data_IF_014448233899
#
_entry.id   IF_014448233899
#
_cell.length_a   1.000
_cell.length_b   1.000
_cell.length_c   1.000
_cell.angle_alpha   90.00
_cell.angle_beta   90.00
_cell.angle_gamma   90.00
#
_symmetry.space_group_name_H-M   'P 1'
#
loop_
_entity.id
_entity.type
_entity.pdbx_description
1 polymer ?
#
# COMPACT_ATOMS: atom_id res chain seq x y z
N UNK A 1 -41.16 1.27 -43.00
CA UNK A 1 -41.22 0.40 -41.35
C UNK A 1 -40.10 0.49 -40.90
N UNK A 2 -39.77 1.44 -40.04
CA UNK A 2 -38.24 0.76 -39.34
C UNK A 2 -38.98 1.03 -38.00
N UNK A 3 -38.81 -0.47 -36.94
CA UNK A 3 -38.88 -0.70 -35.66
C UNK A 3 -37.76 -0.19 -34.60
N UNK A 4 -37.75 0.98 -33.99
CA UNK A 4 -36.91 1.19 -33.62
C UNK A 4 -36.85 0.30 -31.97
N UNK A 5 -35.65 -0.45 -31.80
CA UNK A 5 -35.72 -1.33 -30.45
C UNK A 5 -34.88 0.08 -29.39
N UNK A 6 -35.98 -0.33 -28.59
CA UNK A 6 -35.45 0.96 -27.76
C UNK A 6 -33.92 0.14 -26.43
N UNK A 7 -33.40 0.88 -26.21
CA UNK A 7 -32.51 0.59 -25.06
C UNK A 7 -33.14 0.56 -23.82
N UNK A 8 -32.58 -0.47 -23.20
CA UNK A 8 -33.43 -0.76 -21.81
C UNK A 8 -32.38 0.55 -21.29
N UNK A 9 -32.68 1.44 -20.25
CA UNK A 9 -32.14 2.05 -19.26
C UNK A 9 -31.62 1.01 -18.18
N UNK A 10 -30.23 1.85 -18.11
CA UNK A 10 -29.64 1.01 -17.09
C UNK A 10 -30.56 0.78 -15.81
N UNK A 11 -31.25 0.03 -15.27
CA UNK A 11 -31.79 -0.33 -13.90
C UNK A 11 -30.84 0.26 -12.73
N UNK A 12 -31.48 0.58 -11.96
CA UNK A 12 -30.80 0.56 -10.59
C UNK A 12 -30.43 -0.61 -10.13
N UNK A 13 -29.29 -1.13 -9.84
CA UNK A 13 -28.23 -2.06 -9.32
C UNK A 13 -28.73 -1.68 -7.58
N UNK A 14 -29.69 -2.35 -7.18
CA UNK A 14 -30.00 -2.44 -5.97
C UNK A 14 -29.20 -3.88 -5.02
N UNK A 15 -28.15 -3.39 -4.48
CA UNK A 15 -27.54 -3.71 -2.97
C UNK A 15 -26.17 -5.20 -3.70
N UNK A 16 -25.35 -4.65 -4.35
CA UNK A 16 -24.53 -5.26 -3.89
C UNK A 16 -24.21 -5.06 -2.03
N UNK A 17 -24.32 -6.20 -1.30
CA UNK A 17 -24.26 -5.67 -0.13
C UNK A 17 -22.90 -4.82 0.48
N UNK A 18 -22.87 -4.11 0.98
CA UNK A 18 -21.49 -3.27 1.51
C UNK A 18 -20.65 -3.80 2.59
N UNK A 19 -21.05 -5.26 3.05
CA UNK A 19 -20.30 -6.21 4.14
C UNK A 19 -19.20 -6.90 3.71
N UNK A 20 -18.21 -6.04 3.92
CA UNK A 20 -16.90 -6.65 3.31
C UNK A 20 -15.98 -7.07 4.47
N UNK A 21 -15.18 -7.88 4.38
CA UNK A 21 -14.17 -8.91 5.64
C UNK A 21 -12.88 -7.98 5.21
N UNK A 22 -12.34 -7.13 6.45
CA UNK A 22 -11.15 -6.77 6.59
C UNK A 22 -9.99 -7.64 7.14
N UNK A 23 -9.01 -7.37 6.32
CA UNK A 23 -7.88 -8.25 7.04
C UNK A 23 -6.99 -7.17 7.70
N UNK A 24 -6.33 -6.99 8.79
CA UNK A 24 -5.64 -5.81 9.34
C UNK A 24 -4.24 -6.04 10.21
N UNK A 25 -3.63 -5.61 10.21
CA UNK A 25 -2.30 -5.71 10.77
C UNK A 25 -2.51 -4.90 12.59
N UNK A 26 -1.84 -5.63 13.53
CA UNK A 26 -1.80 -4.73 14.64
C UNK A 26 -0.01 -5.07 14.80
N UNK A 27 0.25 -3.90 15.04
CA UNK A 27 2.11 -3.93 15.04
C UNK A 27 2.20 -3.98 16.59
N UNK A 28 1.55 -3.45 17.27
CA UNK A 28 2.13 -3.51 19.00
C UNK A 28 1.98 -4.46 19.17
N UNK A 29 0.78 -5.35 18.69
CA UNK A 29 0.21 -6.99 19.29
C UNK A 29 1.08 -7.89 18.44
N UNK A 30 1.68 -7.48 17.51
CA UNK A 30 2.09 -8.42 16.72
C UNK A 30 1.46 -9.24 15.78
N UNK A 31 -0.06 -8.73 15.01
CA UNK A 31 -0.98 -9.80 14.92
C UNK A 31 -1.62 -9.79 13.83
N UNK A 32 -2.01 -10.65 13.28
CA UNK A 32 -3.21 -10.18 11.96
C UNK A 32 -4.59 -10.56 12.42
N UNK A 33 -5.28 -10.13 11.99
CA UNK A 33 -6.21 -9.50 12.64
C UNK A 33 -7.35 -9.62 11.72
N UNK A 34 -8.75 -9.59 11.90
CA UNK A 34 -10.21 -9.84 11.00
C UNK A 34 -11.13 -9.17 11.38
N UNK A 35 -11.95 -8.49 10.84
CA UNK A 35 -13.12 -8.26 11.15
C UNK A 35 -14.01 -7.77 9.84
N UNK A 36 -15.40 -7.99 10.36
CA UNK A 36 -16.65 -7.35 8.86
C UNK A 36 -16.31 -5.70 9.18
N UNK A 37 -17.17 -5.32 7.85
CA UNK A 37 -17.22 -3.69 7.59
C UNK A 37 -17.93 -3.21 8.52
N UNK A 38 -18.56 -3.58 9.10
CA UNK A 38 -19.27 -3.10 10.49
C UNK A 38 -18.45 -2.99 11.62
N UNK A 39 -17.70 -3.60 11.74
CA UNK A 39 -16.89 -3.58 13.09
C UNK A 39 -16.85 -4.86 13.83
N UNK A 40 -18.15 -5.75 13.20
CA UNK A 40 -18.27 -6.80 14.12
C UNK A 40 -17.49 -8.10 13.51
N UNK A 41 -17.59 -9.47 13.94
CA UNK A 41 -16.63 -10.61 13.49
C UNK A 41 -15.27 -10.32 13.55
N UNK A 42 -15.12 -9.66 15.06
CA UNK A 42 -13.53 -9.72 15.26
C UNK A 42 -12.84 -10.63 15.57
N UNK A 43 -11.63 -11.07 15.20
CA UNK A 43 -11.00 -12.51 15.03
C UNK A 43 -9.39 -12.23 15.12
N UNK A 44 -8.67 -12.76 16.00
CA UNK A 44 -7.56 -12.52 15.89
C UNK A 44 -6.85 -14.37 14.81
N UNK A 45 -6.16 -13.69 14.03
CA UNK A 45 -6.11 -14.65 12.87
C UNK A 45 -5.07 -15.23 13.36
N UNK A 46 -3.64 -14.67 13.44
CA UNK A 46 -2.47 -14.94 13.98
C UNK A 46 -1.69 -14.11 14.97
N UNK A 47 -0.87 -14.94 15.54
CA UNK A 47 -0.39 -14.81 16.97
C UNK A 47 1.07 -14.78 17.21
N UNK A 48 1.44 -15.30 16.11
CA UNK A 48 2.71 -16.57 15.73
C UNK A 48 3.71 -15.59 14.89
N UNK A 49 4.90 -15.49 14.57
CA UNK A 49 5.78 -15.46 13.48
C UNK A 49 5.38 -14.01 13.11
N UNK A 50 5.27 -13.13 13.96
CA UNK A 50 4.94 -11.20 13.47
C UNK A 50 6.17 -10.67 14.14
N UNK A 51 6.62 -10.02 13.57
CA UNK A 51 7.99 -9.10 14.33
C UNK A 51 7.71 -7.85 13.36
N UNK A 52 6.71 -6.60 14.17
CA UNK A 52 6.32 -5.43 13.76
C UNK A 52 5.68 -5.56 12.52
N UNK A 53 4.67 -6.47 11.97
CA UNK A 53 3.93 -6.50 10.92
C UNK A 53 3.23 -5.08 10.29
N UNK A 54 3.65 -4.75 9.08
CA UNK A 54 3.58 -3.60 8.71
C UNK A 54 2.22 -3.17 7.39
N UNK A 55 2.44 -4.24 6.58
CA UNK A 55 1.32 -4.26 5.02
C UNK A 55 0.70 -5.89 4.81
N UNK A 56 -0.13 -5.93 4.68
CA UNK A 56 -0.50 -6.89 4.14
C UNK A 56 -1.45 -7.13 2.84
N UNK A 57 -1.42 -8.05 2.34
CA UNK A 57 -1.94 -8.11 0.72
C UNK A 57 -2.83 -9.44 0.73
N UNK A 58 -3.72 -9.62 -0.12
CA UNK A 58 -4.82 -10.93 -0.56
C UNK A 58 -4.54 -11.15 -1.82
N UNK A 59 -4.49 -12.77 -1.98
CA UNK A 59 -4.57 -13.54 -2.87
C UNK A 59 -5.91 -14.15 -2.91
N UNK A 60 -7.07 -13.59 -3.28
CA UNK A 60 -8.62 -13.86 -3.23
C UNK A 60 -9.00 -15.58 -4.01
N UNK A 61 -7.90 -15.51 -4.99
CA UNK A 61 -8.43 -16.31 -6.31
C UNK A 61 -7.31 -17.68 -5.40
N UNK A 62 -6.23 -17.72 -4.68
CA UNK A 62 -5.80 -18.89 -4.08
C UNK A 62 -6.05 -19.04 -2.26
N UNK A 63 -6.62 -17.87 -2.17
CA UNK A 63 -7.37 -18.29 -0.39
C UNK A 63 -5.95 -17.71 0.69
N UNK A 64 -5.47 -16.96 0.07
CA UNK A 64 -3.99 -16.41 0.98
C UNK A 64 -3.76 -14.81 1.32
N UNK A 65 -3.21 -14.67 2.92
CA UNK A 65 -3.11 -13.94 3.17
C UNK A 65 -1.32 -13.55 3.24
N UNK A 66 -0.86 -12.28 2.40
CA UNK A 66 0.58 -12.04 2.43
C UNK A 66 0.74 -11.03 3.72
N UNK A 67 1.91 -11.12 4.46
CA UNK A 67 2.16 -9.80 4.93
C UNK A 67 3.85 -9.39 5.58
N UNK A 68 4.31 -8.11 5.40
CA UNK A 68 5.18 -7.81 5.59
C UNK A 68 5.66 -8.23 7.33
N UNK A 69 6.73 -8.14 7.61
CA UNK A 69 7.55 -8.14 9.14
C UNK A 69 8.85 -7.18 9.11
N UNK A 70 8.46 -6.12 9.75
CA UNK A 70 9.77 -5.35 9.50
C UNK A 70 10.86 -5.40 10.37
N UNK A 71 11.21 -6.46 11.11
CA UNK A 71 12.18 -6.95 12.29
C UNK A 71 12.48 -6.28 12.81
N UNK A 72 14.15 -5.46 13.20
CA UNK A 72 14.44 -4.57 14.11
C UNK A 72 15.23 -3.54 13.05
N UNK A 73 14.64 -2.63 12.71
CA UNK A 73 15.13 -1.07 11.91
C UNK A 73 16.66 -1.42 11.68
N UNK A 74 17.16 -1.75 12.95
CA UNK A 74 19.12 -1.43 12.87
C UNK A 74 19.73 -2.64 12.07
N UNK A 75 18.84 -3.63 12.13
CA UNK A 75 19.41 -5.55 11.75
C UNK A 75 18.56 -5.65 9.77
N UNK A 76 19.24 -6.58 9.33
CA UNK A 76 18.62 -7.04 8.29
C UNK A 76 17.75 -8.12 8.47
N UNK A 77 17.02 -8.06 8.89
CA UNK A 77 16.22 -9.02 9.64
C UNK A 77 14.73 -9.16 9.47
N UNK A 78 14.01 -8.53 8.59
CA UNK A 78 12.59 -8.42 8.22
C UNK A 78 12.19 -9.83 7.29
N UNK A 79 11.43 -9.87 7.47
CA UNK A 79 10.55 -11.15 6.11
C UNK A 79 9.67 -11.02 5.89
N UNK A 80 8.78 -12.13 4.78
CA UNK A 80 7.70 -12.14 4.60
C UNK A 80 7.09 -13.18 4.82
N UNK A 81 5.66 -13.20 4.88
CA UNK A 81 4.79 -14.54 5.69
C UNK A 81 3.87 -14.58 4.91
N UNK A 82 3.16 -15.67 4.66
CA UNK A 82 1.66 -15.89 4.08
C UNK A 82 0.96 -17.27 5.06
N UNK A 83 0.00 -17.28 5.13
CA UNK A 83 -1.10 -18.11 5.44
C UNK A 83 -2.76 -17.78 4.38
N UNK A 84 -3.25 -19.00 5.10
CA UNK A 84 -4.47 -19.12 4.68
C UNK A 84 -5.04 -18.09 5.11
N UNK A 85 -7.02 -17.78 4.50
CA UNK A 85 -7.76 -16.65 4.88
C UNK A 85 -8.17 -16.91 6.20
N UNK A 86 -8.13 -18.49 6.98
CA UNK A 86 -8.00 -18.55 8.57
C UNK A 86 -7.31 -18.55 9.48
N UNK A 87 -5.95 -17.98 8.72
CA UNK A 87 -4.77 -18.39 9.71
C UNK A 87 -4.16 -19.52 9.52
N UNK A 88 -4.31 -20.49 8.76
CA UNK A 88 -3.73 -21.91 8.65
C UNK A 88 -2.32 -21.57 7.77
N UNK A 89 -1.74 -22.91 7.91
CA UNK A 89 -0.77 -22.79 6.88
C UNK A 89 0.56 -21.78 6.79
N UNK A 90 0.58 -21.71 7.93
CA UNK A 90 2.18 -20.38 8.10
C UNK A 90 3.20 -20.73 7.34
N UNK A 91 3.52 -20.28 6.15
CA UNK A 91 5.00 -20.36 5.48
C UNK A 91 5.65 -18.96 5.35
N UNK A 92 6.95 -18.65 5.92
CA UNK A 92 7.72 -17.73 5.26
C UNK A 92 7.81 -17.93 3.47
N UNK A 93 7.74 -16.79 2.89
CA UNK A 93 8.07 -16.92 1.58
C UNK A 93 9.22 -15.99 1.53
N UNK A 94 9.74 -14.74 2.36
CA UNK A 94 10.99 -14.21 2.07
C UNK A 94 11.81 -14.35 3.41
N UNK A 95 12.57 -15.13 3.69
CA UNK A 95 13.27 -15.19 5.09
C UNK A 95 14.05 -13.88 5.53
N UNK A 96 14.53 -13.76 6.58
CA UNK A 96 15.52 -12.96 7.18
C UNK A 96 16.80 -12.50 6.12
N UNK A 97 17.36 -11.56 6.59
CA UNK A 97 18.75 -11.19 5.37
C UNK A 97 18.66 -11.23 3.98
N UNK A 98 17.42 -11.41 3.44
CA UNK A 98 16.80 -11.47 1.91
C UNK A 98 16.18 -10.05 1.71
N UNK A 99 15.97 -9.64 3.06
CA UNK A 99 15.47 -8.35 2.94
C UNK A 99 15.41 -7.07 4.35
N UNK A 100 15.58 -5.85 4.41
CA UNK A 100 15.77 -5.54 5.70
C UNK A 100 14.88 -4.78 6.79
N UNK A 101 13.90 -4.44 6.24
CA UNK A 101 12.20 -3.92 6.96
C UNK A 101 11.39 -3.57 5.23
N UNK A 102 10.78 -4.64 5.31
CA UNK A 102 9.99 -4.71 4.50
C UNK A 102 8.99 -3.87 4.72
N UNK A 103 7.87 -2.91 3.86
CA UNK A 103 6.84 -2.12 3.86
C UNK A 103 5.90 -2.71 3.09
N UNK A 104 5.50 -1.24 2.37
CA UNK A 104 3.88 -1.77 1.50
C UNK A 104 4.35 -2.72 1.04
N UNK A 105 3.26 -3.83 0.77
CA UNK A 105 3.27 -5.26 0.25
C UNK A 105 1.86 -4.74 -1.31
N UNK A 106 2.34 -5.30 -2.19
CA UNK A 106 1.36 -5.18 -3.27
C UNK A 106 1.21 -6.97 -3.95
N UNK A 107 0.48 -7.35 -4.31
CA UNK A 107 0.10 -8.68 -5.30
C UNK A 107 -0.30 -8.52 -6.63
N UNK A 108 0.60 -8.40 -7.66
CA UNK A 108 0.09 -8.53 -8.84
C UNK A 108 -0.82 -9.62 -9.35
N UNK A 109 -2.09 -9.30 -9.65
CA UNK A 109 -3.06 -10.33 -9.67
C UNK A 109 -3.25 -11.23 -10.69
N UNK A 110 -2.43 -10.63 -11.89
CA UNK A 110 -2.08 -11.92 -12.98
C UNK A 110 -1.02 -12.12 -13.40
N UNK A 111 0.30 -11.61 -12.57
CA UNK A 111 1.52 -11.68 -13.11
C UNK A 111 2.13 -12.88 -12.06
N UNK A 112 1.36 -13.41 -10.82
CA UNK A 112 1.80 -14.23 -9.85
C UNK A 112 3.18 -13.37 -9.09
N UNK A 113 3.42 -11.82 -8.65
CA UNK A 113 4.76 -11.54 -8.37
C UNK A 113 4.06 -11.02 -7.21
N UNK A 114 4.99 -10.32 -5.84
CA UNK A 114 4.58 -10.22 -4.74
C UNK A 114 5.87 -8.87 -5.08
N UNK A 115 5.43 -7.63 -4.46
CA UNK A 115 6.55 -6.92 -4.89
C UNK A 115 6.18 -5.75 -3.48
N UNK A 116 7.45 -5.26 -2.69
CA UNK A 116 7.79 -4.48 -2.14
C UNK A 116 8.16 -3.38 -1.34
N UNK A 117 8.55 -2.50 -0.87
CA UNK A 117 9.45 -1.38 -0.93
C UNK A 117 10.14 -1.92 0.34
N UNK A 118 11.56 -1.99 0.71
CA UNK A 118 12.74 -2.24 1.59
C UNK A 118 12.94 -1.02 2.21
N UNK A 119 12.66 -0.41 3.52
CA UNK A 119 12.77 0.33 3.60
C UNK A 119 14.45 0.91 4.19
N UNK A 120 15.26 0.63 5.43
CA UNK A 120 16.31 0.78 5.69
C UNK A 120 17.23 -0.26 4.35
N UNK A 121 17.00 -0.86 3.79
CA UNK A 121 17.15 -1.96 2.56
C UNK A 121 17.76 -0.52 1.61
N UNK A 122 16.70 0.78 1.06
CA UNK A 122 16.84 1.86 -0.21
C UNK A 122 16.44 0.85 -0.82
N UNK A 123 15.12 0.15 -1.14
CA UNK A 123 14.61 -0.61 -2.29
C UNK A 123 13.39 -0.91 -2.47
N UNK A 124 13.20 -1.27 -3.99
CA UNK A 124 11.78 -1.81 -4.55
C UNK A 124 12.42 -3.47 -4.99
N UNK A 125 11.58 -4.47 -4.33
CA UNK A 125 11.84 -5.81 -4.39
C UNK A 125 10.60 -6.17 -5.21
N UNK A 126 10.86 -7.47 -5.78
CA UNK A 126 9.92 -8.77 -6.15
C UNK A 126 10.28 -10.00 -5.90
N UNK A 127 9.61 -10.83 -6.04
CA UNK A 127 9.69 -12.06 -6.04
C UNK A 127 8.54 -12.81 -6.72
N UNK A 128 8.62 -14.13 -6.94
CA UNK A 128 7.46 -14.83 -7.20
C UNK A 128 6.41 -15.18 -5.92
N UNK A 129 5.34 -15.66 -6.03
CA UNK A 129 4.19 -15.98 -4.91
C UNK A 129 4.94 -16.91 -3.81
N UNK A 130 5.71 -17.76 -3.93
CA UNK A 130 6.40 -18.77 -3.24
C UNK A 130 7.62 -18.39 -2.84
N UNK A 131 8.28 -17.19 -3.08
CA UNK A 131 9.42 -16.46 -2.79
C UNK A 131 10.58 -16.62 -3.93
N UNK A 132 9.76 -17.51 -4.85
CA UNK A 132 11.37 -18.04 -5.98
C UNK A 132 11.40 -16.54 -6.94
N UNK A 133 12.69 -16.42 -7.61
CA UNK A 133 13.11 -15.19 -8.42
C UNK A 133 13.11 -13.69 -7.79
N UNK A 134 13.53 -13.83 -6.01
CA UNK A 134 13.82 -12.36 -5.53
C UNK A 134 14.77 -11.83 -6.64
N UNK A 135 14.35 -10.72 -6.29
CA UNK A 135 15.20 -9.53 -7.49
C UNK A 135 14.73 -8.01 -6.72
N UNK A 136 15.70 -7.00 -7.07
CA UNK A 136 15.65 -5.47 -6.61
C UNK A 136 15.46 -5.37 -7.86
N UNK A 137 14.28 -4.26 -8.05
CA UNK A 137 13.82 -3.46 -9.47
C UNK A 137 14.43 -1.82 -8.83
N UNK A 138 14.39 -1.55 -7.62
CA UNK A 138 15.24 0.09 -8.04
C UNK A 138 15.84 0.09 -6.27
N UNK A 139 17.06 0.67 -6.11
CA UNK A 139 17.95 0.73 -5.34
C UNK A 139 18.42 1.91 -5.69
N UNK A 140 18.07 3.12 -3.96
CA UNK A 140 18.16 4.31 -4.16
C UNK A 140 19.25 4.99 -3.23
N UNK A 141 20.03 3.91 -2.42
CA UNK A 141 21.34 4.23 -1.74
C UNK A 141 21.90 3.12 -1.38
N UNK A 142 23.48 3.11 -0.88
CA UNK A 142 24.12 2.03 0.17
C UNK A 142 24.77 2.42 1.26
N UNK A 143 25.23 1.78 2.01
CA UNK A 143 25.93 1.89 3.46
C UNK A 143 25.28 3.09 4.27
N UNK A 144 25.72 2.81 5.71
CA UNK A 144 25.16 3.73 7.01
C UNK A 144 24.71 5.45 6.68
N UNK A 145 26.00 5.71 6.08
CA UNK A 145 25.25 7.37 5.28
C UNK A 145 23.90 7.86 4.80
N UNK A 146 24.23 6.70 3.68
CA UNK A 146 22.56 7.10 2.59
C UNK A 146 21.15 6.21 3.34
N UNK A 147 21.97 5.42 4.34
CA UNK A 147 20.76 4.60 5.16
C UNK A 147 19.84 5.43 5.85
N UNK A 148 20.91 6.30 6.72
CA UNK A 148 20.73 7.30 7.90
C UNK A 148 19.48 8.63 7.36
N UNK A 149 19.77 8.79 6.23
CA UNK A 149 18.58 9.71 5.11
C UNK A 149 17.74 9.04 4.61
N UNK A 150 16.55 9.33 5.27
CA UNK A 150 15.44 9.40 5.48
C UNK A 150 14.25 9.49 3.70
N UNK A 151 15.35 10.21 3.30
CA UNK A 151 14.73 10.49 1.94
C UNK A 151 15.32 9.30 0.69
N UNK A 152 15.96 8.55 1.24
CA UNK A 152 16.17 7.63 0.37
C UNK A 152 15.61 5.72 0.78
N UNK A 153 14.55 6.54 2.22
CA UNK A 153 13.90 4.99 2.39
C UNK A 153 12.36 5.19 1.65
N UNK A 154 12.55 3.56 0.85
CA UNK A 154 10.94 3.35 0.05
C UNK A 154 10.24 2.59 1.10
N UNK A 155 8.75 3.03 0.63
CA UNK A 155 7.87 2.59 1.79
C UNK A 155 6.73 1.74 1.15
N UNK A 156 5.74 3.14 0.98
CA UNK A 156 4.50 3.04 -0.38
C UNK A 156 5.12 2.40 -1.72
N UNK A 157 4.22 1.35 -2.11
CA UNK A 157 4.39 0.70 -3.48
C UNK A 157 2.45 0.66 -4.26
N UNK A 158 2.37 1.13 -5.51
CA UNK A 158 1.65 0.78 -6.59
C UNK A 158 1.98 0.76 -7.68
N UNK A 159 1.54 -0.61 -8.63
CA UNK A 159 1.59 -0.83 -9.98
C UNK A 159 0.52 -0.41 -11.18
N UNK A 160 1.01 0.06 -12.33
CA UNK A 160 0.24 -0.21 -13.08
C UNK A 160 0.13 -1.14 -14.06
N UNK A 161 0.19 -2.23 -13.90
CA UNK A 161 0.47 -3.74 -14.77
C UNK A 161 0.16 -3.52 -16.24
N UNK A 162 -1.21 -3.10 -16.43
CA UNK A 162 -1.07 -2.57 -17.85
C UNK A 162 -0.05 -1.53 -18.60
N UNK A 163 0.23 -0.66 -17.96
CA UNK A 163 1.01 0.29 -18.30
C UNK A 163 2.95 0.20 -18.18
N UNK A 164 2.80 -0.76 -17.60
CA UNK A 164 4.45 -1.33 -16.66
C UNK A 164 4.85 -0.53 -16.26
N UNK A 165 4.17 0.02 -14.91
CA UNK A 165 4.76 1.07 -14.06
C UNK A 165 4.73 0.85 -13.26
N UNK A 166 5.77 0.87 -12.27
CA UNK A 166 5.51 0.72 -10.75
C UNK A 166 5.95 2.15 -10.30
N UNK A 167 5.11 2.67 -9.01
CA UNK A 167 4.93 3.77 -8.18
C UNK A 167 5.71 3.54 -6.93
N UNK A 168 6.32 4.61 -5.90
CA UNK A 168 6.88 4.24 -4.56
C UNK A 168 6.60 5.28 -3.90
N UNK A 169 6.84 5.30 -2.46
CA UNK A 169 6.85 6.48 -1.87
C UNK A 169 8.10 6.55 -1.32
N UNK A 170 8.84 8.02 -1.42
CA UNK A 170 10.20 7.74 -0.66
C UNK A 170 9.62 8.34 0.76
N UNK A 171 10.10 8.20 1.95
CA UNK A 171 9.05 8.54 2.75
C UNK A 171 9.68 9.89 3.20
N UNK A 172 11.30 10.52 3.46
CA UNK A 172 11.69 11.65 3.94
C UNK A 172 11.70 11.47 5.29
N UNK A 173 12.46 13.32 6.15
CA UNK A 173 12.52 12.86 7.32
C UNK A 173 11.01 13.07 8.29
N UNK A 174 11.15 12.45 9.54
CA UNK A 174 9.91 12.80 10.30
C UNK A 174 8.82 14.30 10.24
N UNK A 175 7.91 14.12 9.49
CA UNK A 175 7.36 15.67 9.93
C UNK A 175 8.35 16.67 9.17
N UNK A 176 8.77 16.41 7.94
CA UNK A 176 10.15 17.56 7.61
C UNK A 176 9.42 17.92 6.21
N UNK A 177 8.80 17.55 5.03
CA UNK A 177 8.30 18.02 4.12
C UNK A 177 9.44 17.58 3.06
N UNK A 178 9.99 16.36 3.23
CA UNK A 178 11.02 16.53 2.46
C UNK A 178 10.71 14.45 1.94
N UNK A 179 9.21 14.18 1.88
CA UNK A 179 8.66 13.10 1.11
C UNK A 179 8.34 13.32 -0.42
N UNK A 180 8.42 12.35 -1.46
CA UNK A 180 8.04 12.36 -2.29
C UNK A 180 7.72 11.28 -3.05
N UNK A 181 6.55 11.14 -3.95
CA UNK A 181 6.33 10.06 -4.86
C UNK A 181 6.45 9.86 -6.50
N UNK A 182 7.46 9.11 -6.40
CA UNK A 182 8.44 8.60 -7.68
C UNK A 182 7.41 7.47 -8.30
N UNK A 183 7.65 7.59 -10.10
CA UNK A 183 7.81 6.44 -11.12
C UNK A 183 8.82 6.30 -11.45
N UNK A 184 8.72 4.69 -12.00
CA UNK A 184 9.69 4.28 -13.11
C UNK A 184 9.00 3.59 -14.29
N UNK A 185 9.05 2.98 -15.33
CA UNK A 185 8.96 1.66 -15.48
C UNK A 185 9.49 0.29 -15.19
N UNK A 186 8.25 -0.63 -14.79
CA UNK A 186 8.55 -1.30 -14.00
C UNK A 186 9.89 -2.29 -14.55
N UNK A 187 9.85 -2.86 -16.30
CA UNK A 187 11.24 -2.97 -16.52
C UNK A 187 12.03 -2.00 -17.55
N UNK A 188 13.35 -1.52 -17.05
CA UNK A 188 14.11 -0.79 -17.81
C UNK A 188 13.96 -1.24 -19.14
N UNK A 189 14.00 -0.10 -20.15
CA UNK A 189 13.56 -0.07 -21.54
C UNK A 189 15.65 -0.95 -22.06
N UNK A 190 16.97 -0.37 -20.70
CA UNK A 190 17.97 -0.96 -21.55
C UNK A 190 18.31 -2.52 -20.59
N UNK A 191 18.61 -3.15 -20.90
CA UNK A 191 18.53 -4.81 -19.68
C UNK A 191 19.75 -4.65 -19.30
N UNK A 192 20.69 -3.46 -19.82
CA UNK A 192 21.98 -2.75 -19.01
C UNK A 192 21.97 -2.03 -17.93
N UNK A 193 21.08 -1.52 -17.44
CA UNK A 193 20.68 -0.86 -16.87
C UNK A 193 20.77 -1.67 -14.97
N UNK A 194 21.32 -1.03 -13.98
CA UNK A 194 20.89 -1.42 -12.99
C UNK A 194 19.96 -1.68 -12.34
N UNK A 195 19.48 -1.63 -10.70
CA UNK A 195 18.68 -0.89 -10.05
C UNK A 195 19.16 0.01 -9.41
N UNK A 196 20.18 0.52 -9.65
CA UNK A 196 20.84 1.71 -8.93
C UNK A 196 21.04 2.85 -9.64
N UNK A 197 21.57 2.05 -10.72
CA UNK A 197 21.52 3.34 -11.61
C UNK A 197 20.81 4.21 -12.87
N UNK A 198 19.01 3.65 -12.32
CA UNK A 198 18.40 4.11 -13.50
C UNK A 198 17.63 5.49 -13.66
N UNK A 199 18.20 6.02 -14.40
CA UNK A 199 17.95 7.40 -14.90
C UNK A 199 16.74 7.66 -15.74
N UNK A 200 15.82 6.84 -15.25
CA UNK A 200 14.71 6.91 -15.95
C UNK A 200 13.66 7.11 -15.08
N UNK A 201 13.73 7.23 -13.56
CA UNK A 201 12.68 7.12 -12.55
C UNK A 201 12.30 8.94 -12.34
N UNK A 202 11.22 9.15 -12.36
CA UNK A 202 10.27 10.64 -12.52
C UNK A 202 9.98 10.77 -11.05
N UNK A 203 10.06 11.82 -10.32
CA UNK A 203 9.45 12.60 -9.29
C UNK A 203 8.08 13.28 -9.91
N UNK A 204 6.73 12.68 -9.22
CA UNK A 204 5.81 13.00 -9.27
C UNK A 204 5.38 14.05 -8.42
N UNK A 205 5.75 13.61 -7.13
CA UNK A 205 4.92 14.68 -6.08
C UNK A 205 6.82 14.87 -5.02
N UNK A 206 7.03 16.08 -4.77
CA UNK A 206 7.87 16.14 -3.97
C UNK A 206 7.44 17.21 -3.01
N UNK A 207 8.28 17.49 -1.90
CA UNK A 207 8.05 17.93 -0.65
C UNK A 207 7.02 17.72 0.00
N UNK A 208 6.45 16.59 0.22
CA UNK A 208 5.51 15.79 0.82
C UNK A 208 5.93 15.70 2.38
N UNK A 209 4.85 15.90 3.12
CA UNK A 209 5.35 15.81 4.49
C UNK A 209 5.78 14.66 5.20
N UNK A 210 5.33 13.54 4.73
CA UNK A 210 5.89 12.22 5.42
C UNK A 210 4.92 10.72 4.66
N UNK A 211 4.90 10.04 3.22
CA UNK A 211 3.93 10.06 2.42
C UNK A 211 4.34 8.50 3.13
N UNK A 212 3.18 7.40 2.84
CA UNK A 212 3.95 6.19 3.68
C UNK A 212 3.03 5.35 2.27
N UNK A 213 1.77 3.93 2.59
CA UNK A 213 1.25 3.32 2.01
C UNK A 213 0.53 4.42 0.47
N UNK A 214 0.52 3.55 -0.18
CA UNK A 214 0.20 4.27 -1.83
C UNK A 214 -0.93 3.09 -2.62
N UNK A 215 -1.98 3.25 -3.04
CA UNK A 215 -2.50 3.02 -4.00
C UNK A 215 -2.98 3.05 -5.51
N UNK A 216 -3.23 2.59 -6.41
CA UNK A 216 -3.46 3.54 -7.64
C UNK A 216 -4.75 2.62 -8.09
N UNK A 217 -5.59 3.74 -8.81
CA UNK A 217 -7.12 3.41 -9.21
C UNK A 217 -6.42 3.58 -10.92
N UNK A 218 -5.99 2.18 -11.70
CA UNK A 218 -5.53 2.43 -13.00
C UNK A 218 -6.51 2.67 -13.68
N UNK A 219 -7.79 2.75 -13.96
CA UNK A 219 -9.23 3.08 -14.45
C UNK A 219 -8.83 4.73 -14.74
N UNK A 220 -9.02 5.36 -13.44
CA UNK A 220 -9.23 6.53 -13.65
C UNK A 220 -7.68 7.45 -13.83
N UNK A 221 -6.35 6.71 -13.99
CA UNK A 221 -5.11 7.10 -13.06
C UNK A 221 -4.84 8.08 -11.90
N UNK A 222 -5.79 7.69 -10.77
CA UNK A 222 -6.06 7.83 -9.53
C UNK A 222 -4.89 7.57 -8.80
N UNK A 223 -3.77 8.30 -7.98
CA UNK A 223 -3.09 7.96 -6.82
C UNK A 223 -3.78 8.20 -5.55
N UNK A 224 -3.61 7.25 -4.61
CA UNK A 224 -4.32 7.56 -3.20
C UNK A 224 -3.00 7.06 -2.60
N UNK A 225 -3.07 7.91 -1.51
CA UNK A 225 -1.76 7.77 -0.22
C UNK A 225 -2.14 8.24 0.91
N UNK A 226 -1.50 7.38 2.10
CA UNK A 226 -1.22 8.20 3.16
C UNK A 226 -0.19 8.76 3.67
N UNK A 227 -0.45 10.17 4.48
CA UNK A 227 0.49 10.35 5.13
C UNK A 227 0.56 10.81 6.41
N UNK A 228 1.97 10.56 7.24
CA UNK A 228 2.07 10.92 8.82
C UNK A 228 2.55 11.95 9.41
N UNK A 229 3.20 13.23 8.06
CA UNK A 229 3.53 14.11 8.79
C UNK A 229 2.77 15.34 9.39
N UNK A 230 3.39 16.55 9.70
CA UNK A 230 2.24 17.20 11.07
C UNK A 230 0.88 17.73 10.33
N UNK A 231 0.41 18.32 10.89
CA UNK A 231 -0.91 19.18 10.50
C UNK A 231 -0.14 20.22 10.01
N UNK A 232 -0.87 20.99 8.95
CA UNK A 232 -2.28 20.44 8.50
C UNK A 232 -2.25 19.18 7.63
N UNK A 233 -1.37 19.45 6.78
CA UNK A 233 -0.48 18.62 5.41
C UNK A 233 -0.91 16.92 5.60
N UNK A 234 0.03 16.53 6.95
CA UNK A 234 -0.03 15.58 7.27
C UNK A 234 -0.77 14.63 8.39
N UNK A 235 -0.91 13.10 8.63
CA UNK A 235 -2.08 12.39 9.33
C UNK A 235 -3.43 12.65 8.38
N UNK A 236 -3.50 12.55 7.13
CA UNK A 236 -4.06 12.57 5.72
C UNK A 236 -4.06 11.28 5.14
N UNK A 237 -5.39 11.32 4.11
CA UNK A 237 -6.02 10.49 3.23
C UNK A 237 -5.46 11.54 2.09
N UNK A 238 -4.69 11.00 0.86
CA UNK A 238 -4.73 12.35 -0.46
C UNK A 238 -4.79 11.38 -1.47
N UNK A 239 -5.47 12.35 -2.47
CA UNK A 239 -5.73 11.92 -3.64
C UNK A 239 -4.72 12.77 -4.91
N UNK A 240 -4.65 12.38 -6.18
CA UNK A 240 -3.99 12.81 -7.11
C UNK A 240 -4.49 12.27 -7.98
N UNK A 241 -5.15 12.53 -9.34
CA UNK A 241 -5.54 11.82 -10.54
C UNK A 241 -3.97 12.78 -11.56
N UNK A 242 -3.03 11.48 -12.24
CA UNK A 242 -1.93 11.48 -12.91
C UNK A 242 -2.54 11.80 -14.44
N UNK A 243 -2.37 13.56 -14.55
CA UNK A 243 -2.62 13.59 -15.89
C UNK A 243 -1.94 13.06 -17.33
N UNK A 244 -1.95 12.84 -18.17
CA UNK A 244 -1.98 12.82 -19.25
C UNK A 244 -1.21 13.91 -20.21
N UNK A 245 -0.21 13.35 -20.97
CA UNK A 245 0.67 14.75 -21.63
C UNK A 245 0.17 16.01 -21.95
N UNK A 246 0.59 17.21 -21.16
CA UNK A 246 0.36 18.49 -22.05
C UNK A 246 -0.45 19.43 -20.80
N UNK A 247 -0.75 19.24 -19.77
CA UNK A 247 -0.93 19.63 -18.41
C UNK A 247 0.01 19.91 -17.41
N UNK A 248 -0.19 21.55 -17.21
CA UNK A 248 0.82 22.17 -16.18
C UNK A 248 0.39 21.65 -14.42
N UNK A 249 1.31 20.85 -13.80
CA UNK A 249 1.18 20.31 -12.29
C UNK A 249 0.26 19.64 -11.96
N UNK A 250 0.51 18.50 -11.40
CA UNK A 250 -0.25 17.75 -10.21
C UNK A 250 -0.45 18.18 -9.27
N UNK A 251 -1.68 18.07 -8.98
CA UNK A 251 -2.22 18.49 -7.80
C UNK A 251 -2.64 17.12 -6.45
N UNK A 252 -2.47 17.89 -5.76
CA UNK A 252 -2.81 16.76 -4.35
C UNK A 252 -4.09 17.15 -3.48
N UNK A 253 -5.13 16.54 -3.44
CA UNK A 253 -6.16 16.59 -2.65
C UNK A 253 -5.99 15.84 -1.36
N UNK A 254 -6.57 16.91 -0.41
CA UNK A 254 -6.58 16.15 0.88
C UNK A 254 -8.23 15.69 1.02
N UNK A 255 -8.79 14.38 1.06
CA UNK A 255 -9.52 13.63 1.15
C UNK A 255 -10.32 14.11 2.85
N UNK A 256 -9.67 13.66 3.34
CA UNK A 256 -9.63 13.65 5.02
C UNK A 256 -8.28 13.52 5.74
N UNK A 257 -8.71 15.03 6.67
CA UNK A 257 -7.34 14.83 7.92
C UNK A 257 -7.77 14.12 9.57
N UNK A 258 -6.37 14.23 9.82
CA UNK A 258 -7.25 14.31 11.78
C UNK A 258 -6.88 11.99 11.70
N UNK A 259 -6.07 11.89 11.05
CA UNK A 259 -6.00 10.50 11.18
C UNK A 259 -4.89 10.60 12.46
N UNK A 260 -4.00 9.21 13.25
CA UNK A 260 -3.30 9.45 14.23
C UNK A 260 -1.71 8.34 13.78
N UNK A 261 -1.56 9.01 12.64
CA UNK A 261 -0.73 8.40 12.05
C UNK A 261 -1.11 6.73 11.35
N UNK A 262 -1.74 8.13 10.49
CA UNK A 262 -2.18 6.95 9.04
C UNK A 262 -1.10 6.12 8.39
N UNK A 263 -1.67 4.98 8.03
CA UNK A 263 -0.72 3.77 7.27
C UNK A 263 -1.52 3.27 6.76
N UNK A 264 -1.89 2.11 6.74
CA UNK A 264 -2.89 1.17 5.91
C UNK A 264 -3.72 2.02 5.27
N UNK A 265 -3.95 1.82 3.80
CA UNK A 265 -5.08 1.92 2.89
C UNK A 265 -5.22 0.72 1.92
N UNK A 266 -6.74 0.74 1.77
CA UNK A 266 -7.46 -0.29 0.97
C UNK A 266 -8.46 0.72 0.25
N UNK A 267 -8.38 1.21 -1.02
CA UNK A 267 -9.03 1.91 -1.93
C UNK A 267 -9.94 0.77 -2.65
N UNK A 268 -11.25 1.35 -2.54
CA UNK A 268 -12.13 0.52 -3.86
C UNK A 268 -13.11 1.18 -4.94
N UNK A 269 -12.68 1.73 -5.78
CA UNK A 269 -12.94 3.30 -6.70
C UNK A 269 -14.51 2.55 -6.89
N UNK A 270 -14.91 1.81 -7.47
CA UNK A 270 -16.07 1.28 -8.02
C UNK A 270 -17.21 1.43 -6.68
N UNK A 271 -16.71 1.49 -5.77
CA UNK A 271 -17.79 1.41 -4.60
C UNK A 271 -18.07 2.71 -3.97
N UNK A 272 -16.73 3.18 -4.50
CA UNK A 272 -16.18 4.92 -4.01
C UNK A 272 -15.38 5.24 -2.90
N UNK A 273 -15.29 4.50 -1.74
CA UNK A 273 -14.81 5.03 -0.52
C UNK A 273 -13.31 3.79 -0.44
N UNK A 274 -12.33 4.19 0.55
CA UNK A 274 -11.46 3.91 1.10
C UNK A 274 -11.21 3.42 2.56
N UNK A 275 -11.00 2.44 2.86
CA UNK A 275 -10.67 1.74 4.20
C UNK A 275 -9.11 2.69 4.84
N UNK A 276 -8.83 3.21 5.87
CA UNK A 276 -7.75 3.78 6.12
C UNK A 276 -7.63 3.16 7.63
N UNK A 277 -6.46 3.04 7.89
CA UNK A 277 -5.78 2.57 9.49
C UNK A 277 -5.06 3.29 10.14
N UNK A 278 -4.89 3.33 11.30
CA UNK A 278 -3.95 4.36 11.91
C UNK A 278 -2.98 3.85 13.04
N UNK A 279 -1.90 4.04 13.63
CA UNK A 279 -1.13 3.39 14.81
C UNK A 279 -2.01 4.05 16.16
N UNK A 280 -3.33 4.95 15.95
CA UNK A 280 -3.88 5.02 17.34
C UNK A 280 -5.11 3.91 17.18
N UNK A 281 -4.78 3.15 16.61
CA UNK A 281 -5.98 2.06 16.65
C UNK A 281 -7.06 1.85 16.17
N UNK A 282 -7.51 3.24 15.80
CA UNK A 282 -8.81 3.53 14.39
C UNK A 282 -8.59 2.98 13.15
N UNK A 283 -9.35 2.10 12.51
CA UNK A 283 -10.20 1.95 11.00
C UNK A 283 -11.13 3.44 10.75
N UNK A 284 -11.12 3.88 9.47
CA UNK A 284 -12.12 4.44 9.26
C UNK A 284 -12.19 4.54 7.65
N UNK A 285 -13.95 4.08 7.45
CA UNK A 285 -13.92 4.39 6.10
C UNK A 285 -14.59 5.64 5.84
N UNK A 286 -13.65 6.06 4.51
CA UNK A 286 -13.75 7.37 3.75
C UNK A 286 -14.53 7.60 2.37
N UNK A 287 -15.40 8.38 1.84
CA UNK A 287 -15.83 8.38 0.66
C UNK A 287 -14.71 8.99 0.10
N UNK A 288 -14.55 8.62 -1.67
CA UNK A 288 -13.48 8.82 -2.22
C UNK A 288 -13.65 10.18 -2.76
N UNK A 289 -14.54 11.15 -2.36
CA UNK A 289 -15.07 12.12 -2.75
C UNK A 289 -14.98 13.39 -1.06
N UNK A 290 -14.28 12.56 0.01
CA UNK A 290 -14.64 13.50 1.11
C UNK A 290 -15.61 13.84 2.01
N UNK A 291 -16.71 13.68 1.23
CA UNK A 291 -18.16 14.16 1.52
C UNK A 291 -18.26 13.56 3.00
N UNK A 292 -18.40 11.99 3.69
CA UNK A 292 -18.54 11.19 3.85
C UNK A 292 -17.46 10.14 4.93
N UNK A 293 -17.42 10.15 5.82
CA UNK A 293 -16.40 8.92 7.10
C UNK A 293 -17.43 9.15 8.29
N UNK A 294 -16.83 7.48 8.61
CA UNK A 294 -17.33 6.47 9.56
C UNK A 294 -16.00 5.70 9.97
N UNK A 295 -16.02 5.96 11.42
CA UNK A 295 -15.22 4.57 12.32
C UNK A 295 -16.12 3.61 12.43
N UNK A 296 -15.43 2.41 11.75
CA UNK A 296 -15.39 0.86 11.68
C UNK A 296 -14.74 0.15 12.87
N UNK A 297 -13.91 0.69 13.18
CA UNK A 297 -13.18 -0.02 14.42
C UNK A 297 -12.51 1.39 15.39
N UNK A 298 -12.36 0.80 16.54
CA UNK A 298 -11.34 1.85 17.31
C UNK A 298 -10.39 1.29 18.55
N UNK A 299 -9.63 1.78 18.98
CA UNK A 299 -9.20 1.01 20.36
C UNK A 299 -8.47 -0.71 19.71
N UNK A 300 -8.53 -0.88 18.38
CA UNK A 300 -8.17 -2.42 18.38
C UNK A 300 -6.51 -2.44 18.07
N UNK A 301 -5.95 -1.90 19.34
CA UNK A 301 -3.99 -1.78 18.82
C UNK A 301 -3.34 -0.83 18.08
N UNK A 302 -2.35 -1.07 17.92
CA UNK A 302 -1.43 -0.11 17.10
C UNK A 302 -1.82 -0.40 15.35
N UNK A 303 -2.66 -0.04 14.50
CA UNK A 303 -2.82 -0.52 12.99
C UNK A 303 -2.12 0.12 12.49
N UNK A 304 -1.63 -1.16 11.59
CA UNK A 304 -0.84 -1.12 10.24
C UNK A 304 -1.25 -1.25 9.22
N UNK A 305 -1.01 -2.15 8.20
CA UNK A 305 -1.46 -2.42 6.88
C UNK A 305 -3.22 -2.98 6.95
N UNK A 306 -3.90 -3.14 6.22
CA UNK A 306 -5.36 -3.16 5.75
C UNK A 306 -5.64 -3.62 4.28
N UNK A 307 -6.40 -4.95 4.32
CA UNK A 307 -7.13 -4.97 3.10
C UNK A 307 -8.38 -5.13 3.18
N UNK A 308 -9.43 -5.15 2.35
CA UNK A 308 -10.44 -5.27 2.81
C UNK A 308 -11.44 -5.97 1.34
N UNK A 309 -12.17 -7.13 1.05
CA UNK A 309 -12.30 -7.76 0.32
C UNK A 309 -14.10 -7.87 0.21
#
# INVERSE_FOLDING_TARGET
>A
MMEHALLEKPGEQTGASDDMRLYFLDHGGNRVLSATSDGGGFEVLVDACCAGPDSIAIDTARGHLYWTNMGVPSRNDGFIMRCDLDGGDLTTIVPPSLTHTPKQLFIEPRGGHLYWCDREGMRVMRCRLDGSSLETLVQTGYGAHQQADARNWCVGLALDAEREQIYWTQKGATKSNTGSILRAPLNPRRKSVSPASRNDIETLFDHLPEPVDLELDAATMTLYWTDRGAPPFGNTLNRSRLQQRGETGLHADVLLGGFNEAIGLSVHPYRNFAYVSDLGGTIRRVSLDGSDTRVVLRDAGNLTGIVAV
#
